data_IF_725256271992
#
_entry.id   IF_725256271992
#
_cell.length_a   1.000
_cell.length_b   1.000
_cell.length_c   1.000
_cell.angle_alpha   90.00
_cell.angle_beta   90.00
_cell.angle_gamma   90.00
#
_symmetry.space_group_name_H-M   'P 1'
#
loop_
_entity.id
_entity.type
_entity.pdbx_description
1 polymer ?
#
# COMPACT_ATOMS: atom_id res chain seq x y z
N UNK A 1 -66.04 66.57 -0.01
CA UNK A 1 -64.75 66.18 -0.37
C UNK A 1 -64.99 64.94 -1.32
N UNK A 2 -64.69 65.22 -2.35
CA UNK A 2 -63.53 65.07 -3.70
C UNK A 2 -63.16 63.36 -4.03
N UNK A 3 -63.57 63.48 -4.90
CA UNK A 3 -62.84 62.29 -6.57
C UNK A 3 -63.08 61.09 -5.96
N UNK A 4 -64.05 59.95 -6.99
CA UNK A 4 -63.98 59.77 -7.94
C UNK A 4 -63.42 59.53 -8.84
N UNK A 5 -63.65 57.92 -9.70
CA UNK A 5 -63.78 57.42 -11.17
C UNK A 5 -62.48 56.63 -11.40
N UNK A 6 -61.73 55.28 -11.97
CA UNK A 6 -62.72 53.81 -12.41
C UNK A 6 -62.11 53.52 -13.45
N UNK A 7 -62.07 52.52 -13.87
CA UNK A 7 -61.68 51.64 -14.98
C UNK A 7 -60.98 49.85 -14.77
N UNK A 8 -61.95 48.96 -15.24
CA UNK A 8 -62.12 48.34 -16.10
C UNK A 8 -60.23 47.97 -16.87
N UNK A 9 -59.98 46.27 -16.62
CA UNK A 9 -59.87 45.73 -17.95
C UNK A 9 -60.55 44.46 -17.57
N UNK A 10 -60.83 43.34 -18.31
CA UNK A 10 -61.68 42.16 -18.51
C UNK A 10 -60.09 42.06 -20.04
N UNK A 11 -59.86 40.46 -19.53
CA UNK A 11 -59.30 39.81 -20.37
C UNK A 11 -59.05 38.27 -20.50
N UNK A 12 -59.88 37.52 -21.19
CA UNK A 12 -59.67 36.14 -20.60
C UNK A 12 -58.23 35.59 -21.78
N UNK A 13 -57.49 35.04 -20.80
CA UNK A 13 -56.43 33.58 -21.77
C UNK A 13 -57.13 33.11 -22.45
N UNK A 14 -57.34 32.94 -23.40
CA UNK A 14 -57.91 31.69 -24.21
C UNK A 14 -56.47 30.29 -24.17
N UNK A 15 -56.95 29.05 -24.46
CA UNK A 15 -55.80 27.96 -24.80
C UNK A 15 -55.33 28.12 -25.53
N UNK A 16 -53.77 28.32 -25.43
CA UNK A 16 -52.81 28.05 -26.44
C UNK A 16 -52.95 26.69 -26.14
N UNK A 17 -53.30 25.79 -27.23
CA UNK A 17 -52.64 24.79 -27.32
C UNK A 17 -51.29 24.52 -27.49
N UNK A 18 -50.58 23.95 -26.53
CA UNK A 18 -49.05 23.36 -26.76
C UNK A 18 -48.65 23.01 -27.64
N UNK A 19 -48.12 23.59 -28.45
CA UNK A 19 -47.74 22.88 -30.08
C UNK A 19 -47.34 21.66 -29.95
N UNK A 20 -47.20 20.44 -30.51
CA UNK A 20 -46.57 18.75 -30.60
C UNK A 20 -45.44 18.89 -31.46
N UNK A 21 -45.04 20.11 -32.15
CA UNK A 21 -44.04 19.75 -32.72
C UNK A 21 -42.36 20.28 -32.31
N UNK A 22 -42.59 20.47 -30.93
CA UNK A 22 -41.01 20.43 -30.31
C UNK A 22 -40.20 19.27 -29.74
N UNK A 23 -41.54 18.32 -30.19
CA UNK A 23 -40.86 16.86 -29.60
C UNK A 23 -39.48 16.27 -30.64
N UNK A 24 -39.32 16.74 -32.26
CA UNK A 24 -38.14 15.98 -32.76
C UNK A 24 -36.95 17.02 -32.53
N UNK A 25 -36.72 18.27 -32.05
CA UNK A 25 -35.35 18.53 -31.71
C UNK A 25 -34.88 18.17 -30.67
N UNK A 26 -35.43 17.24 -29.62
CA UNK A 26 -34.64 16.89 -28.66
C UNK A 26 -33.62 15.52 -28.84
N UNK A 27 -33.57 15.48 -30.34
CA UNK A 27 -32.71 14.04 -30.81
C UNK A 27 -31.27 14.20 -30.24
N UNK A 28 -30.77 14.86 -29.37
CA UNK A 28 -29.48 15.72 -28.78
C UNK A 28 -29.11 14.59 -27.34
N UNK A 29 -29.93 13.91 -26.31
CA UNK A 29 -29.26 13.47 -25.18
C UNK A 29 -30.04 11.83 -25.53
N UNK A 30 -29.11 10.89 -25.43
CA UNK A 30 -29.49 9.95 -25.48
C UNK A 30 -29.40 9.00 -24.21
N UNK A 31 -30.95 9.29 -23.77
CA UNK A 31 -31.61 9.37 -22.31
C UNK A 31 -32.24 8.05 -22.01
N UNK A 32 -31.61 6.94 -21.73
CA UNK A 32 -32.06 5.55 -22.04
C UNK A 32 -33.05 5.50 -21.01
N UNK A 33 -34.04 4.94 -21.98
CA UNK A 33 -35.44 4.93 -21.36
C UNK A 33 -35.54 3.36 -21.12
N UNK A 34 -35.71 2.89 -19.86
CA UNK A 34 -35.64 1.26 -19.32
C UNK A 34 -37.30 0.96 -19.62
N UNK A 35 -37.50 -0.39 -19.97
CA UNK A 35 -38.71 -1.10 -20.26
C UNK A 35 -39.02 -2.09 -19.51
N UNK A 36 -38.06 -2.17 -18.44
CA UNK A 36 -38.22 -3.35 -17.62
C UNK A 36 -37.81 -4.43 -18.90
N UNK A 37 -37.50 -4.72 -19.43
CA UNK A 37 -36.61 -5.77 -20.24
C UNK A 37 -35.57 -5.52 -20.76
N UNK A 38 -35.31 -4.26 -20.40
CA UNK A 38 -34.07 -3.78 -20.63
C UNK A 38 -33.99 -2.21 -21.40
N UNK A 39 -33.21 -1.66 -21.95
CA UNK A 39 -33.06 -0.41 -22.25
C UNK A 39 -33.25 0.02 -23.96
N UNK A 40 -34.26 0.72 -24.16
CA UNK A 40 -35.09 0.94 -24.94
C UNK A 40 -34.41 1.48 -26.46
N UNK A 41 -33.24 2.03 -25.84
CA UNK A 41 -31.77 1.62 -27.30
C UNK A 41 -30.83 0.79 -26.92
N UNK A 42 -29.91 0.39 -28.24
CA UNK A 42 -29.27 -0.18 -28.25
C UNK A 42 -28.21 0.78 -27.93
N UNK A 43 -26.87 0.64 -27.36
CA UNK A 43 -25.76 1.29 -27.37
C UNK A 43 -24.86 0.64 -28.55
N UNK A 44 -23.92 1.95 -29.25
CA UNK A 44 -23.60 1.25 -30.72
C UNK A 44 -22.81 0.38 -30.47
N UNK A 45 -22.97 -0.82 -31.07
CA UNK A 45 -22.26 -1.59 -31.40
C UNK A 45 -20.85 -1.97 -31.40
N UNK A 46 -20.12 -0.91 -31.57
CA UNK A 46 -18.44 -0.92 -31.19
C UNK A 46 -18.29 -0.42 -30.19
N UNK A 47 -19.01 0.27 -29.56
CA UNK A 47 -18.72 0.09 -28.21
C UNK A 47 -18.59 -1.09 -27.11
N UNK A 48 -20.15 -1.86 -27.32
CA UNK A 48 -20.13 -2.98 -26.90
C UNK A 48 -19.09 -3.85 -27.47
N UNK A 49 -18.54 -4.22 -28.39
CA UNK A 49 -17.12 -4.36 -29.05
C UNK A 49 -15.93 -4.37 -28.00
N UNK A 50 -15.78 -3.38 -28.14
CA UNK A 50 -14.64 -2.86 -27.20
C UNK A 50 -14.41 -3.26 -25.56
N UNK A 51 -16.15 -3.10 -25.09
CA UNK A 51 -16.60 -3.60 -23.78
C UNK A 51 -16.08 -5.02 -23.40
N UNK A 52 -16.44 -5.99 -25.07
CA UNK A 52 -16.24 -7.38 -24.61
C UNK A 52 -15.07 -7.76 -24.96
N UNK A 53 -13.74 -7.14 -25.58
CA UNK A 53 -12.94 -7.48 -25.62
C UNK A 53 -11.61 -6.88 -24.62
N UNK A 54 -12.57 -5.53 -23.54
CA UNK A 54 -11.84 -5.50 -22.44
C UNK A 54 -12.59 -6.79 -21.22
N UNK A 55 -13.50 -6.93 -20.97
CA UNK A 55 -14.00 -8.34 -20.42
C UNK A 55 -13.38 -9.25 -20.11
N UNK A 56 -12.72 -9.49 -21.78
CA UNK A 56 -11.92 -10.73 -22.14
C UNK A 56 -10.47 -10.72 -21.43
N UNK A 57 -9.91 -9.56 -21.77
CA UNK A 57 -8.62 -8.99 -21.37
C UNK A 57 -8.53 -9.08 -19.48
N UNK A 58 -9.53 -8.61 -19.14
CA UNK A 58 -9.55 -8.68 -17.41
C UNK A 58 -9.66 -9.87 -16.88
N UNK A 59 -10.31 -10.43 -17.60
CA UNK A 59 -10.22 -11.88 -16.84
C UNK A 59 -9.24 -13.02 -17.51
N UNK A 60 -8.58 -12.82 -18.32
CA UNK A 60 -7.22 -13.60 -18.76
C UNK A 60 -6.48 -13.04 -17.71
N UNK A 61 -6.34 -11.65 -17.67
CA UNK A 61 -5.19 -11.46 -16.30
C UNK A 61 -5.72 -11.29 -14.90
N UNK A 62 -6.55 -11.87 -14.27
CA UNK A 62 -7.05 -11.98 -13.15
C UNK A 62 -7.00 -13.76 -13.43
N UNK A 63 -7.27 -14.13 -14.43
CA UNK A 63 -6.61 -15.89 -14.64
C UNK A 63 -5.26 -16.20 -14.47
N UNK A 64 -4.34 -15.08 -15.02
CA UNK A 64 -3.02 -15.15 -15.02
C UNK A 64 -2.62 -15.11 -13.53
N UNK A 65 -3.09 -13.57 -13.09
CA UNK A 65 -2.67 -13.33 -11.70
C UNK A 65 -2.61 -14.29 -10.27
N UNK A 66 -3.60 -15.34 -10.77
CA UNK A 66 -4.26 -16.01 -9.56
C UNK A 66 -3.46 -17.66 -9.77
N UNK A 67 -3.10 -17.86 -11.12
CA UNK A 67 -1.94 -18.86 -11.17
C UNK A 67 -0.44 -18.50 -10.88
N UNK A 68 -0.53 -17.41 -11.11
CA UNK A 68 0.97 -16.69 -10.93
C UNK A 68 1.01 -15.84 -9.01
N UNK A 69 0.07 -16.86 -8.49
CA UNK A 69 -0.04 -15.74 -6.91
C UNK A 69 1.09 -16.84 -5.98
N UNK A 70 0.95 -17.86 -6.21
CA UNK A 70 2.57 -19.21 -5.33
C UNK A 70 3.44 -19.51 -6.34
N UNK A 71 4.73 -20.06 -6.58
CA UNK A 71 5.00 -18.54 -5.96
C UNK A 71 5.17 -17.16 -6.90
N UNK A 72 5.31 -16.11 -6.56
CA UNK A 72 4.46 -14.57 -7.12
C UNK A 72 5.49 -14.62 -7.92
N UNK A 73 4.96 -14.39 -9.45
CA UNK A 73 5.60 -14.56 -10.77
C UNK A 73 4.86 -13.55 -11.47
N UNK A 74 3.64 -12.51 -11.22
CA UNK A 74 2.44 -11.82 -11.15
C UNK A 74 2.85 -10.99 -12.59
N UNK A 75 3.97 -10.21 -12.11
CA UNK A 75 4.31 -9.21 -12.89
C UNK A 75 5.21 -9.72 -14.47
N UNK A 76 6.25 -10.63 -14.07
CA UNK A 76 6.54 -11.22 -15.10
C UNK A 76 5.88 -12.04 -16.24
N UNK A 77 5.03 -12.70 -15.67
CA UNK A 77 3.59 -13.63 -16.48
C UNK A 77 3.07 -13.06 -16.95
N UNK A 78 2.39 -12.31 -16.07
CA UNK A 78 0.98 -11.21 -16.75
C UNK A 78 1.37 -10.22 -17.40
N UNK A 79 2.14 -9.70 -17.57
CA UNK A 79 2.58 -8.43 -17.85
C UNK A 79 1.60 -8.43 -19.81
N UNK A 80 1.93 -9.02 -20.30
CA UNK A 80 1.66 -9.33 -21.53
C UNK A 80 -0.17 -9.31 -21.74
N UNK A 81 -0.54 -9.66 -20.83
CA UNK A 81 -2.57 -9.72 -20.65
C UNK A 81 -2.72 -8.16 -19.77
N UNK A 82 -1.95 -7.65 -18.94
CA UNK A 82 -1.92 -6.45 -18.50
C UNK A 82 -1.85 -5.43 -19.50
N UNK A 83 -0.98 -5.24 -20.41
CA UNK A 83 -0.86 -4.14 -21.51
C UNK A 83 -2.19 -4.44 -22.66
N UNK A 84 -2.21 -5.37 -22.96
CA UNK A 84 -3.80 -5.61 -23.30
C UNK A 84 -5.28 -4.96 -22.71
N UNK A 85 -5.21 -5.77 -21.51
CA UNK A 85 -6.05 -4.38 -20.56
C UNK A 85 -6.15 -3.29 -20.27
N UNK A 86 -5.06 -2.73 -19.79
CA UNK A 86 -4.66 -1.20 -19.67
C UNK A 86 -5.20 -0.58 -21.56
N UNK A 87 -4.89 -1.19 -22.40
CA UNK A 87 -4.88 -0.14 -23.74
C UNK A 87 -6.33 -0.32 -24.10
N UNK A 88 -6.83 -1.07 -23.60
CA UNK A 88 -8.34 -1.72 -24.11
C UNK A 88 -9.82 -0.63 -23.00
N UNK A 89 -8.76 -0.24 -22.16
CA UNK A 89 -9.70 0.09 -21.28
C UNK A 89 -9.47 1.52 -21.51
N UNK A 90 -8.11 2.03 -22.05
CA UNK A 90 -7.82 3.10 -22.78
C UNK A 90 -8.68 3.53 -24.29
N UNK A 91 -8.95 2.81 -24.82
CA UNK A 91 -9.82 2.92 -26.03
C UNK A 91 -10.92 2.92 -25.63
N UNK A 92 -11.70 2.06 -24.95
CA UNK A 92 -12.97 2.61 -24.21
C UNK A 92 -13.47 3.68 -23.73
N UNK A 93 -11.78 4.50 -23.10
CA UNK A 93 -12.31 5.71 -22.31
C UNK A 93 -12.67 6.53 -23.66
N UNK A 94 -11.44 6.60 -24.42
CA UNK A 94 -11.10 7.57 -25.87
C UNK A 94 -12.57 7.43 -26.96
N UNK A 95 -13.30 6.40 -26.91
CA UNK A 95 -13.52 6.18 -28.17
C UNK A 95 -14.92 6.71 -28.38
N UNK A 96 -15.47 7.29 -29.23
CA UNK A 96 -16.98 8.69 -29.55
C UNK A 96 -17.24 7.75 -31.19
N UNK A 97 -18.44 7.29 -31.00
CA UNK A 97 -19.49 6.70 -31.70
C UNK A 97 -21.06 7.27 -32.05
N UNK A 98 -20.47 7.81 -33.33
CA UNK A 98 -21.82 8.60 -33.80
C UNK A 98 -22.23 9.66 -32.56
N UNK A 99 -21.22 10.61 -32.21
CA UNK A 99 -21.24 12.01 -31.01
C UNK A 99 -21.67 10.68 -29.82
N UNK A 100 -22.16 9.72 -29.53
CA UNK A 100 -21.78 9.46 -28.26
C UNK A 100 -20.73 8.11 -27.96
N UNK A 101 -20.18 8.93 -26.69
CA UNK A 101 -18.96 8.24 -26.19
C UNK A 101 -18.90 7.30 -25.56
N UNK A 102 -18.40 6.06 -25.62
CA UNK A 102 -18.39 4.39 -24.75
C UNK A 102 -18.26 4.65 -23.21
N UNK A 103 -17.35 6.23 -23.30
CA UNK A 103 -17.47 6.16 -21.16
C UNK A 103 -18.65 6.51 -21.20
N UNK A 104 -19.23 7.41 -21.68
CA UNK A 104 -20.53 7.70 -21.12
C UNK A 104 -21.73 6.83 -20.78
N UNK A 105 -21.52 5.58 -21.57
CA UNK A 105 -22.18 4.43 -21.62
C UNK A 105 -22.33 3.38 -20.77
N UNK A 106 -20.69 3.40 -20.48
CA UNK A 106 -20.72 1.85 -19.45
C UNK A 106 -19.88 2.51 -18.35
N UNK A 107 -19.11 3.54 -18.21
CA UNK A 107 -18.34 4.19 -17.01
C UNK A 107 -19.09 5.31 -16.18
N UNK A 108 -19.48 5.04 -14.86
CA UNK A 108 -20.40 6.17 -14.36
C UNK A 108 -21.76 6.35 -14.49
N UNK A 109 -22.35 5.59 -14.92
CA UNK A 109 -23.83 5.60 -15.55
C UNK A 109 -24.78 4.67 -14.81
N UNK A 110 -24.15 4.15 -13.63
CA UNK A 110 -24.84 3.30 -12.74
C UNK A 110 -24.23 3.78 -11.45
N UNK A 111 -24.99 3.52 -10.60
CA UNK A 111 -24.61 3.54 -8.71
C UNK A 111 -23.59 2.57 -8.84
N UNK A 112 -24.10 1.13 -9.18
CA UNK A 112 -23.08 0.00 -9.01
C UNK A 112 -21.42 0.11 -10.53
N UNK A 113 -21.41 0.78 -10.71
CA UNK A 113 -20.03 1.31 -11.78
C UNK A 113 -19.09 0.12 -12.56
N UNK A 114 -19.80 -0.90 -12.67
CA UNK A 114 -19.07 -2.81 -12.15
C UNK A 114 -17.85 -2.59 -13.46
N UNK A 115 -17.60 -1.99 -14.00
CA UNK A 115 -16.81 -1.48 -15.05
C UNK A 115 -15.53 -1.17 -14.33
N UNK A 116 -15.54 -0.13 -13.81
CA UNK A 116 -14.66 0.67 -13.27
C UNK A 116 -14.03 0.34 -12.20
N UNK A 117 -15.30 -0.33 -11.35
CA UNK A 117 -14.81 -1.28 -9.95
C UNK A 117 -13.95 -2.45 -10.61
N UNK A 118 -14.18 -3.13 -11.19
CA UNK A 118 -13.48 -3.75 -11.69
C UNK A 118 -12.24 -3.78 -12.70
N UNK A 119 -11.84 -2.90 -12.94
CA UNK A 119 -10.61 -1.94 -13.76
C UNK A 119 -10.02 -1.79 -12.41
N UNK A 120 -10.60 -1.24 -11.93
CA UNK A 120 -9.58 -0.51 -10.33
C UNK A 120 -9.14 -1.24 -9.34
N UNK A 121 -10.33 -2.26 -9.10
CA UNK A 121 -9.87 -3.69 -8.74
C UNK A 121 -8.53 -3.95 -8.82
N UNK A 122 -8.40 -4.63 -10.44
CA UNK A 122 -7.74 -5.81 -11.50
C UNK A 122 -6.30 -4.51 -11.15
N UNK A 123 -6.36 -3.29 -11.25
CA UNK A 123 -4.97 -2.16 -11.59
C UNK A 123 -4.39 -2.27 -10.03
N UNK A 124 -5.12 -2.42 -8.98
CA UNK A 124 -4.47 -2.86 -7.87
C UNK A 124 -3.68 -3.79 -7.45
N UNK A 125 -4.19 -4.89 -8.17
CA UNK A 125 -3.19 -5.83 -7.56
C UNK A 125 -2.13 -5.38 -8.31
N UNK A 126 -2.00 -5.13 -9.68
CA UNK A 126 -0.62 -4.71 -10.27
C UNK A 126 0.26 -3.75 -9.73
N UNK A 127 -0.61 -2.71 -9.24
CA UNK A 127 0.21 -1.59 -8.29
C UNK A 127 1.02 -2.11 -6.96
N UNK A 128 -0.30 -2.95 -6.09
CA UNK A 128 0.47 -3.37 -4.49
C UNK A 128 1.38 -4.36 -5.40
N UNK A 129 1.68 -4.71 -6.25
CA UNK A 129 3.04 -5.87 -6.77
C UNK A 129 3.78 -4.79 -7.38
N UNK A 130 3.59 -3.72 -7.37
CA UNK A 130 4.88 -2.74 -7.85
C UNK A 130 5.06 -3.05 -8.97
N UNK A 131 4.62 -3.51 -9.83
CA UNK A 131 4.91 -4.58 -11.27
C UNK A 131 5.60 -3.69 -12.46
N UNK A 132 5.27 -2.64 -12.50
CA UNK A 132 5.98 -1.32 -13.06
C UNK A 132 7.11 -1.33 -13.29
N UNK A 133 7.70 -1.28 -11.54
CA UNK A 133 9.66 -1.44 -11.08
C UNK A 133 10.40 -2.61 -11.96
N UNK A 134 9.14 -3.84 -12.40
CA UNK A 134 10.44 -5.15 -12.84
C UNK A 134 10.59 -4.67 -14.42
N UNK A 135 10.04 -3.31 -14.93
CA UNK A 135 10.29 -3.16 -16.51
C UNK A 135 11.03 -2.01 -16.38
N UNK A 136 11.43 -1.29 -18.29
CA UNK A 136 11.67 -0.68 -18.47
C UNK A 136 10.59 0.05 -19.70
N UNK A 137 9.42 0.83 -19.59
CA UNK A 137 8.33 1.10 -20.26
C UNK A 137 8.79 2.15 -21.15
N UNK A 138 9.18 1.48 -22.70
CA UNK A 138 9.13 2.28 -23.77
C UNK A 138 8.00 2.65 -24.76
N UNK A 139 7.28 3.82 -24.68
CA UNK A 139 5.93 4.09 -25.81
C UNK A 139 5.09 3.06 -25.09
N UNK A 140 4.91 2.84 -24.19
CA UNK A 140 3.81 1.64 -23.19
C UNK A 140 4.03 0.13 -23.79
N UNK A 141 5.17 0.23 -24.34
CA UNK A 141 5.82 -1.55 -24.66
C UNK A 141 7.04 -2.27 -23.08
N UNK A 142 6.38 -2.71 -22.71
CA UNK A 142 7.09 -3.28 -21.47
C UNK A 142 8.26 -4.38 -21.62
N UNK A 143 9.92 -3.76 -21.09
CA UNK A 143 10.93 -4.61 -21.38
C UNK A 143 11.66 -4.78 -20.05
N UNK A 144 11.86 -6.13 -19.86
CA UNK A 144 12.66 -6.14 -18.77
C UNK A 144 13.68 -5.31 -18.35
N UNK A 145 13.81 -4.79 -16.92
CA UNK A 145 14.80 -3.67 -16.58
C UNK A 145 16.01 -4.86 -16.58
N UNK A 146 17.27 -4.26 -16.79
CA UNK A 146 18.79 -4.91 -16.48
C UNK A 146 18.50 -5.31 -14.94
N UNK A 147 18.16 -4.39 -13.94
CA UNK A 147 18.19 -5.18 -12.51
C UNK A 147 17.61 -5.88 -12.58
N UNK A 148 16.83 -6.50 -13.06
CA UNK A 148 15.67 -7.62 -12.72
C UNK A 148 15.72 -8.77 -13.19
N UNK A 149 16.71 -8.56 -14.58
CA UNK A 149 17.26 -9.83 -15.30
C UNK A 149 18.73 -10.04 -14.59
N UNK A 150 19.54 -9.53 -14.09
CA UNK A 150 20.64 -9.36 -12.84
C UNK A 150 20.49 -10.27 -11.63
N UNK A 151 19.27 -9.87 -11.26
CA UNK A 151 18.72 -10.54 -10.12
C UNK A 151 18.50 -11.89 -10.22
N UNK A 152 17.40 -12.09 -11.65
CA UNK A 152 17.15 -13.51 -11.81
C UNK A 152 18.23 -14.64 -11.89
N UNK A 153 19.31 -13.91 -12.71
CA UNK A 153 20.84 -14.89 -12.74
C UNK A 153 21.06 -14.88 -11.55
N UNK A 154 21.72 -13.94 -10.57
CA UNK A 154 22.31 -14.08 -9.21
C UNK A 154 20.97 -15.42 -8.49
N UNK A 155 19.64 -15.19 -8.65
CA UNK A 155 18.97 -15.95 -7.65
C UNK A 155 19.34 -17.41 -8.27
N UNK A 156 19.37 -17.44 -9.71
CA UNK A 156 19.00 -18.95 -10.08
C UNK A 156 20.42 -19.72 -10.09
N UNK A 157 21.42 -19.05 -9.91
CA UNK A 157 22.54 -19.66 -9.43
C UNK A 157 22.89 -19.67 -7.96
N UNK A 158 22.66 -18.98 -7.27
CA UNK A 158 22.46 -18.93 -5.78
C UNK A 158 21.51 -20.52 -5.61
N UNK A 159 20.28 -20.32 -5.99
CA UNK A 159 19.21 -22.24 -5.99
C UNK A 159 20.09 -23.46 -6.59
N UNK A 160 20.64 -22.93 -7.56
CA UNK A 160 21.44 -24.21 -8.34
C UNK A 160 22.04 -24.78 -7.71
N UNK A 161 23.05 -23.45 -6.45
CA UNK A 161 24.28 -23.99 -5.71
C UNK A 161 23.67 -24.74 -4.26
N UNK A 162 22.54 -24.54 -4.19
CA UNK A 162 21.60 -25.09 -3.19
C UNK A 162 21.31 -26.77 -3.63
N UNK A 163 20.50 -26.73 -4.66
CA UNK A 163 19.95 -28.21 -4.61
C UNK A 163 20.91 -28.73 -5.10
N UNK A 164 21.99 -28.26 -5.88
CA UNK A 164 23.18 -29.22 -6.11
C UNK A 164 24.13 -29.80 -4.91
N UNK A 165 23.99 -29.11 -3.74
CA UNK A 165 24.75 -29.14 -2.81
C UNK A 165 23.71 -29.65 -1.22
N UNK A 166 22.56 -30.07 -1.94
CA UNK A 166 21.58 -30.56 -0.84
C UNK A 166 21.36 -32.13 -0.64
N UNK A 167 22.03 -32.86 -1.86
CA UNK A 167 21.95 -34.55 -1.74
C UNK A 167 23.01 -35.20 -1.28
N UNK A 168 23.50 -36.04 -0.68
CA UNK A 168 23.37 -36.73 0.84
C UNK A 168 24.87 -36.89 0.84
N UNK A 169 25.99 -36.49 0.14
CA UNK A 169 27.38 -36.33 0.44
C UNK A 169 28.07 -34.90 0.85
N UNK A 170 27.59 -33.67 0.74
CA UNK A 170 27.90 -32.60 0.94
C UNK A 170 26.94 -31.78 2.24
N UNK A 171 27.23 -32.46 3.23
CA UNK A 171 26.79 -31.68 4.67
C UNK A 171 26.75 -30.23 4.80
N UNK A 172 27.53 -29.88 4.20
CA UNK A 172 27.74 -28.31 3.79
C UNK A 172 27.47 -27.28 3.06
N UNK A 173 26.44 -27.07 2.57
CA UNK A 173 25.54 -26.37 1.39
C UNK A 173 25.97 -24.60 2.23
N UNK A 174 26.12 -24.41 3.01
CA UNK A 174 25.95 -23.11 3.94
C UNK A 174 27.48 -22.44 3.69
N UNK A 175 28.78 -23.74 3.69
CA UNK A 175 30.07 -23.08 3.64
C UNK A 175 30.19 -22.59 1.35
N UNK A 176 29.34 -23.90 1.07
CA UNK A 176 29.42 -23.94 -0.74
C UNK A 176 28.74 -22.72 -0.91
N UNK A 177 27.82 -22.76 -0.63
CA UNK A 177 27.25 -21.43 -0.72
C UNK A 177 26.36 -20.22 -0.54
N UNK A 178 27.32 -19.99 0.39
CA UNK A 178 27.71 -18.71 1.47
C UNK A 178 27.81 -17.59 0.26
N UNK A 179 29.18 -17.63 -0.24
CA UNK A 179 29.29 -16.20 -1.63
C UNK A 179 28.38 -15.80 -2.55
N UNK A 180 27.62 -17.27 -3.25
CA UNK A 180 26.54 -16.88 -3.93
C UNK A 180 25.64 -16.05 -3.04
N UNK A 181 24.73 -16.64 -2.15
CA UNK A 181 24.24 -16.07 -1.04
C UNK A 181 24.64 -14.74 -1.03
N UNK A 182 25.26 -14.67 -0.31
CA UNK A 182 26.15 -12.86 0.08
C UNK A 182 25.67 -11.94 -0.94
N UNK A 183 26.31 -12.43 -2.06
CA UNK A 183 26.36 -11.12 -3.48
C UNK A 183 24.95 -11.26 -3.78
N UNK A 184 24.02 -11.87 -3.84
CA UNK A 184 22.60 -12.04 -4.00
C UNK A 184 21.88 -10.93 -2.87
N UNK A 185 22.04 -11.07 -1.52
CA UNK A 185 21.17 -10.36 -0.62
C UNK A 185 22.09 -8.84 -0.84
N UNK A 186 23.39 -8.63 -1.24
CA UNK A 186 23.80 -7.26 -1.41
C UNK A 186 22.89 -6.99 -2.60
N UNK A 187 23.16 -7.28 -3.64
CA UNK A 187 22.67 -7.27 -5.05
C UNK A 187 21.21 -6.71 -4.67
N UNK A 188 19.69 -7.28 -3.71
CA UNK A 188 19.24 -7.15 -3.54
C UNK A 188 19.07 -5.59 -2.63
N UNK A 189 19.60 -5.87 -1.91
CA UNK A 189 19.67 -4.87 -0.91
C UNK A 189 19.91 -3.58 -1.38
N UNK A 190 20.75 -3.85 -2.68
CA UNK A 190 21.61 -2.38 -4.11
C UNK A 190 20.10 -1.63 -4.59
N UNK A 191 19.15 -2.81 -4.76
CA UNK A 191 17.94 -2.67 -5.86
C UNK A 191 17.02 -1.33 -4.71
N UNK A 192 16.98 -1.42 -3.14
CA UNK A 192 16.16 -0.71 -2.27
C UNK A 192 16.44 0.57 -2.13
N UNK A 193 15.74 1.47 -2.39
CA UNK A 193 16.21 2.93 -1.83
C UNK A 193 15.96 3.26 0.05
N UNK A 194 15.65 1.96 0.32
CA UNK A 194 15.47 2.46 1.88
C UNK A 194 16.06 1.02 2.41
N UNK A 195 16.49 0.90 3.58
CA UNK A 195 17.13 -0.38 4.36
C UNK A 195 16.24 -1.09 4.68
N UNK A 196 14.74 -0.89 4.24
CA UNK A 196 13.85 -2.43 4.44
C UNK A 196 13.21 -2.78 3.24
N UNK A 197 13.92 -2.51 2.16
CA UNK A 197 13.39 -3.27 0.98
C UNK A 197 12.23 -3.00 0.06
N UNK A 198 11.66 -2.16 0.40
CA UNK A 198 9.78 -1.93 -0.48
C UNK A 198 8.91 -1.11 -1.19
N UNK A 199 10.04 0.10 -1.06
CA UNK A 199 9.17 1.11 -1.88
C UNK A 199 9.55 1.09 -3.24
N UNK A 200 10.73 0.40 -3.79
CA UNK A 200 10.86 0.54 -5.64
C UNK A 200 10.95 -0.60 -6.04
N UNK A 201 11.08 -1.96 -5.12
CA UNK A 201 11.39 -3.15 -5.80
C UNK A 201 10.05 -4.13 -6.22
N UNK A 202 10.08 -4.55 -7.48
CA UNK A 202 8.74 -4.97 -7.74
C UNK A 202 8.27 -6.68 -6.70
N UNK A 203 7.22 -7.35 -6.71
CA UNK A 203 6.81 -8.31 -6.05
C UNK A 203 7.36 -9.47 -6.29
N UNK A 204 7.42 -9.89 -7.35
CA UNK A 204 8.64 -10.70 -7.98
C UNK A 204 9.87 -11.25 -7.34
N UNK A 205 10.49 -9.86 -7.04
CA UNK A 205 12.03 -10.41 -6.72
C UNK A 205 12.00 -10.19 -5.14
N UNK A 206 10.73 -9.44 -4.33
CA UNK A 206 10.78 -9.40 -2.91
C UNK A 206 10.29 -10.55 -2.46
N UNK A 207 9.15 -11.18 -3.27
CA UNK A 207 9.21 -12.78 -2.77
C UNK A 207 9.94 -14.00 -3.32
N UNK A 208 11.00 -13.59 -3.90
CA UNK A 208 12.04 -14.47 -4.49
C UNK A 208 13.52 -14.50 -2.90
N UNK A 209 13.25 -13.26 -3.28
CA UNK A 209 14.20 -13.26 -2.00
C UNK A 209 13.81 -13.29 -0.71
N UNK A 210 12.75 -13.23 -0.56
CA UNK A 210 11.96 -13.32 1.37
C UNK A 210 12.22 -15.22 1.15
N UNK A 211 11.56 -15.71 0.18
CA UNK A 211 11.93 -17.73 -0.01
C UNK A 211 13.17 -18.15 0.10
N UNK A 212 14.21 -16.95 -0.22
CA UNK A 212 15.72 -17.41 -0.38
C UNK A 212 16.44 -17.44 1.32
N UNK A 213 15.77 -16.48 2.01
CA UNK A 213 16.19 -16.10 3.45
C UNK A 213 15.96 -16.89 4.04
N UNK A 214 14.14 -17.35 3.96
CA UNK A 214 13.88 -18.57 3.88
C UNK A 214 14.40 -20.19 4.48
N UNK A 215 14.53 -20.19 3.16
CA UNK A 215 15.65 -21.76 3.17
C UNK A 215 16.58 -21.39 3.40
N UNK A 216 17.07 -20.17 3.78
CA UNK A 216 19.04 -19.95 4.00
C UNK A 216 18.80 -20.31 5.40
N UNK A 217 17.91 -19.80 5.74
CA UNK A 217 18.17 -19.61 7.69
C UNK A 217 17.23 -20.53 8.71
N UNK A 218 15.99 -20.74 7.99
CA UNK A 218 14.86 -21.87 8.62
C UNK A 218 15.23 -23.36 8.03
N UNK A 219 15.32 -23.61 6.59
CA UNK A 219 15.50 -24.82 6.18
C UNK A 219 16.86 -25.37 6.65
N UNK A 220 17.75 -24.19 5.97
CA UNK A 220 19.20 -24.95 6.12
C UNK A 220 20.14 -24.42 7.50
N UNK A 221 19.80 -23.77 8.25
CA UNK A 221 20.08 -23.25 9.42
C UNK A 221 21.54 -22.78 9.46
N UNK A 222 21.72 -22.18 8.41
CA UNK A 222 23.04 -20.96 7.61
C UNK A 222 23.11 -20.30 8.91
N UNK A 223 22.61 -19.48 9.48
CA UNK A 223 22.51 -18.19 10.09
C UNK A 223 22.78 -18.39 11.74
N UNK A 224 23.83 -19.52 11.89
CA UNK A 224 24.61 -19.60 13.35
C UNK A 224 25.45 -18.21 13.79
N UNK A 225 25.59 -17.33 13.30
CA UNK A 225 26.19 -16.21 14.19
C UNK A 225 25.57 -15.56 14.98
N UNK A 226 24.21 -15.50 14.82
CA UNK A 226 23.47 -14.54 15.78
C UNK A 226 23.24 -14.90 17.59
N UNK A 227 23.81 -16.74 17.70
CA UNK A 227 23.81 -17.09 18.67
C UNK A 227 24.64 -17.17 20.05
N UNK A 228 25.68 -16.62 19.63
CA UNK A 228 26.74 -16.29 20.48
C UNK A 228 27.44 -14.84 20.98
N UNK A 229 26.43 -13.79 20.21
CA UNK A 229 27.29 -12.66 21.63
C UNK A 229 26.09 -12.42 22.46
N UNK A 230 24.98 -13.18 22.72
CA UNK A 230 23.69 -12.78 23.72
C UNK A 230 24.17 -12.61 24.50
N UNK A 231 25.08 -13.56 25.16
CA UNK A 231 25.56 -13.81 26.68
C UNK A 231 26.72 -13.01 27.20
N UNK A 232 27.04 -12.14 26.12
CA UNK A 232 28.16 -11.03 26.20
C UNK A 232 27.12 -9.86 26.49
N UNK A 233 26.64 -9.24 25.92
CA UNK A 233 25.45 -8.19 25.84
C UNK A 233 24.80 -8.81 27.07
N UNK A 234 23.84 -9.46 27.50
CA UNK A 234 23.60 -9.91 28.63
C UNK A 234 24.59 -9.31 30.31
N UNK A 235 25.84 -9.96 29.93
CA UNK A 235 26.36 -9.63 31.03
C UNK A 235 27.18 -7.86 31.43
N UNK A 236 27.17 -7.23 30.15
CA UNK A 236 27.47 -6.01 29.68
C UNK A 236 25.87 -5.23 30.11
N UNK A 237 25.29 -5.69 29.64
CA UNK A 237 23.73 -4.55 30.23
C UNK A 237 23.14 -5.01 32.02
N UNK A 238 23.68 -5.67 32.20
CA UNK A 238 23.99 -6.38 33.95
C UNK A 238 24.33 -5.31 34.65
N UNK A 239 25.82 -5.32 34.06
CA UNK A 239 26.55 -4.46 35.06
C UNK A 239 26.27 -3.12 34.94
N UNK A 240 26.23 -2.77 33.77
CA UNK A 240 25.81 -1.03 33.43
C UNK A 240 24.34 -0.67 34.26
N UNK A 241 23.46 -2.00 34.33
CA UNK A 241 22.44 -1.49 35.45
C UNK A 241 22.37 -1.40 36.71
N UNK A 242 23.66 -2.27 37.17
CA UNK A 242 23.86 -2.02 38.65
C UNK A 242 24.87 -0.83 39.07
N UNK A 243 25.67 -0.60 38.35
CA UNK A 243 26.58 0.84 38.43
C UNK A 243 25.45 2.18 39.63
N UNK A 244 24.35 2.41 38.74
CA UNK A 244 23.29 3.49 39.99
C UNK A 244 23.41 3.17 40.86
N UNK A 245 23.36 1.59 41.64
CA UNK A 245 22.83 1.45 42.52
C UNK A 245 23.91 0.97 43.83
N UNK A 246 25.17 0.66 42.99
CA UNK A 246 26.45 0.63 43.17
C UNK A 246 26.83 2.09 44.09
N UNK A 247 26.77 3.33 43.09
CA UNK A 247 26.79 4.57 43.26
C UNK A 247 26.20 5.17 44.44
N UNK A 248 24.79 4.84 44.22
CA UNK A 248 24.42 5.13 45.61
C UNK A 248 24.83 4.69 47.24
N UNK A 249 24.62 3.21 47.03
CA UNK A 249 25.26 2.86 48.19
C UNK A 249 26.80 3.83 48.47
N UNK A 250 27.49 3.70 47.66
CA UNK A 250 28.78 4.54 47.83
C UNK A 250 28.83 5.78 48.27
N UNK A 251 27.80 6.98 47.85
CA UNK A 251 27.25 7.78 48.23
C UNK A 251 26.73 7.52 49.75
N UNK A 252 25.78 6.59 49.99
CA UNK A 252 25.56 6.42 51.16
C UNK A 252 26.20 6.25 52.51
N UNK A 253 27.19 5.26 52.19
CA UNK A 253 27.60 4.51 52.76
C UNK A 253 29.43 4.93 53.21
N UNK A 254 29.97 5.93 52.20
CA UNK A 254 31.11 6.61 51.97
C UNK A 254 31.36 7.89 51.82
N UNK A 255 30.08 8.59 51.66
CA UNK A 255 29.66 10.31 51.47
C UNK A 255 30.41 10.72 52.78
N UNK A 256 30.68 11.70 53.00
CA UNK A 256 31.48 12.39 54.17
C UNK A 256 30.34 12.36 54.76
N UNK A 257 30.20 12.11 56.30
CA UNK A 257 29.00 12.28 57.39
C UNK A 257 29.46 14.23 57.12
N UNK A 258 28.26 14.66 56.98
CA UNK A 258 28.17 16.23 56.69
C UNK A 258 27.10 16.29 58.15
N UNK A 259 28.28 17.41 58.87
CA UNK A 259 28.25 17.46 60.43
C UNK A 259 27.01 18.37 59.76
N UNK A 260 25.82 18.53 60.39
CA UNK A 260 24.85 19.11 60.06
C UNK A 260 25.18 20.36 60.29
N UNK A 261 24.82 21.21 59.59
CA UNK A 261 25.41 22.99 59.80
C UNK A 261 24.36 23.07 61.25
N UNK A 262 24.97 23.77 62.67
CA UNK A 262 24.15 23.25 63.63
C UNK A 262 23.24 24.40 63.61
N UNK A 263 22.86 25.65 62.29
CA UNK A 263 21.81 26.53 62.35
C UNK A 263 20.55 25.31 62.15
N UNK A 264 20.26 24.04 61.78
CA UNK A 264 19.18 23.53 61.83
C UNK A 264 18.64 22.75 62.93
N UNK A 265 19.70 23.36 64.25
CA UNK A 265 19.01 22.88 65.61
C UNK A 265 18.00 23.41 66.18
N UNK A 266 17.53 24.22 65.58
CA UNK A 266 16.73 25.00 66.08
C UNK A 266 15.10 24.79 65.78
N UNK A 267 14.59 23.43 66.61
CA UNK A 267 13.32 22.79 66.52
C UNK A 267 12.04 24.20 66.89
N UNK A 268 11.31 24.30 65.61
CA UNK A 268 10.41 25.62 65.88
C UNK A 268 9.54 24.99 66.78
N UNK A 269 9.19 23.79 67.18
CA UNK A 269 8.48 22.84 68.01
C UNK A 269 8.73 23.34 69.56
N UNK A 270 10.24 23.99 69.95
CA UNK A 270 10.28 24.16 70.92
C UNK A 270 10.16 25.39 71.51
N UNK A 271 10.10 26.53 70.25
CA UNK A 271 9.39 27.83 69.96
C UNK A 271 7.85 28.10 70.74
N UNK A 272 7.41 26.94 70.23
CA UNK A 272 5.84 27.09 70.50
C UNK A 272 5.23 26.89 71.40
N UNK A 273 6.05 25.53 72.06
CA UNK A 273 6.22 25.34 73.46
C UNK A 273 6.15 26.50 74.88
N UNK A 274 7.33 27.36 73.91
CA UNK A 274 7.57 28.43 75.04
C UNK A 274 7.37 29.01 75.54
N UNK A 275 5.95 29.68 73.60
CA UNK A 275 4.82 30.70 73.79
C UNK A 275 3.49 30.30 74.38
N UNK A 276 3.38 28.81 74.55
CA UNK A 276 2.28 28.43 74.85
C UNK A 276 2.63 28.15 76.55
N UNK A 277 3.56 28.35 77.38
CA UNK A 277 3.55 28.36 78.59
C UNK A 277 3.35 29.87 79.10
N UNK A 278 4.22 31.08 78.43
CA UNK A 278 3.92 32.11 79.03
C UNK A 278 1.93 32.41 79.03
N UNK A 279 1.35 31.90 78.20
CA UNK A 279 -0.14 32.51 77.69
C UNK A 279 -0.58 31.94 79.19
N UNK A 280 -0.51 30.93 80.06
CA UNK A 280 -0.86 30.27 80.94
C UNK A 280 -0.49 30.84 82.44
N UNK A 281 0.11 32.03 82.40
CA UNK A 281 0.61 32.44 83.45
C UNK A 281 0.00 33.82 84.14
N UNK A 282 -1.14 33.93 83.49
CA UNK A 282 -2.34 35.19 84.21
C UNK A 282 -3.76 34.23 84.23
#
# INVERSE_FOLDING_TARGET
>A
MYKLYLLFVLCPIGILKANFEIYNHLQSNVFLQYNGEGYLFPYPNQCYEILDVFAQHASNLTLCSILNARPITVCERCVEQYVKFRDKYQELLNTTVNGTSCRSVFISHDRLNAVQEYHDNILSVWNKGKCNGCFDWNHGIPSLKNSTISFHKMFNDTMKCIVDNMYPQNNDVCNRCMQSYLQLDEFYKSLSSDSIGVDSVCMDIVDSMNATHSIWSKSLNCCKLRRTPEIVFLCCAGIISLLPLIYYMTVRFCGPIRDLPNVLKQSRFKQSFLRSVDNRSD
#
